data_IF_911201609403
#
_entry.id   IF_911201609403
#
_cell.length_a   1.000
_cell.length_b   1.000
_cell.length_c   1.000
_cell.angle_alpha   90.00
_cell.angle_beta   90.00
_cell.angle_gamma   90.00
#
_symmetry.space_group_name_H-M   'P 1'
#
loop_
_entity.id
_entity.type
_entity.pdbx_description
1 polymer ?
#
# COMPACT_ATOMS: atom_id res chain seq x y z
N UNK A 1 -16.66 3.17 -16.58
CA UNK A 1 -16.07 3.32 -15.61
C UNK A 1 -14.68 3.06 -15.58
N UNK A 2 -14.03 3.71 -14.72
CA UNK A 2 -12.67 3.94 -14.71
C UNK A 2 -11.75 2.67 -14.10
N UNK A 3 -12.98 2.02 -13.21
CA UNK A 3 -12.44 1.31 -12.64
C UNK A 3 -11.89 -0.37 -12.76
N UNK A 4 -10.55 -0.52 -12.77
CA UNK A 4 -10.22 -2.08 -13.00
C UNK A 4 -10.77 -2.95 -11.99
N UNK A 5 -11.66 -3.80 -12.17
CA UNK A 5 -12.05 -4.74 -11.08
C UNK A 5 -11.70 -6.39 -11.68
N UNK A 6 -11.03 -6.94 -10.61
CA UNK A 6 -10.46 -8.56 -11.18
C UNK A 6 -10.44 -9.52 -10.09
N UNK A 7 -11.04 -10.28 -10.11
CA UNK A 7 -11.05 -11.61 -8.84
C UNK A 7 -10.09 -12.45 -8.59
N UNK A 8 -8.89 -12.30 -9.74
CA UNK A 8 -7.45 -12.68 -9.07
C UNK A 8 -6.58 -11.77 -8.46
N UNK A 9 -5.61 -11.72 -8.05
CA UNK A 9 -4.68 -11.18 -7.63
C UNK A 9 -4.21 -10.02 -8.78
N UNK A 10 -3.33 -9.07 -8.15
CA UNK A 10 -3.35 -8.10 -9.89
C UNK A 10 -1.85 -7.83 -8.93
N UNK A 11 -1.23 -7.92 -10.32
CA UNK A 11 0.54 -7.64 -9.72
C UNK A 11 0.81 -6.19 -11.00
N UNK A 12 1.13 -5.50 -9.81
CA UNK A 12 1.74 -3.90 -10.77
C UNK A 12 3.30 -4.30 -10.91
N UNK A 13 4.00 -3.98 -11.92
CA UNK A 13 5.59 -4.70 -12.60
C UNK A 13 6.02 -3.12 -11.78
N UNK A 14 7.56 -3.64 -11.78
CA UNK A 14 8.23 -2.25 -11.41
C UNK A 14 8.41 -0.99 -12.37
N UNK A 15 8.51 0.10 -11.93
CA UNK A 15 8.82 1.21 -12.70
C UNK A 15 7.88 1.76 -13.73
N UNK A 16 6.55 1.47 -13.10
CA UNK A 16 5.55 1.60 -13.83
C UNK A 16 5.21 3.21 -13.50
N UNK A 17 3.93 3.57 -14.53
CA UNK A 17 3.50 4.94 -14.02
C UNK A 17 1.85 4.96 -14.76
N UNK A 18 1.15 4.70 -13.59
CA UNK A 18 -0.45 4.06 -13.65
C UNK A 18 -1.28 5.20 -13.59
N UNK A 19 -1.97 5.64 -14.10
CA UNK A 19 -3.85 5.68 -13.84
C UNK A 19 -4.66 5.44 -13.67
N UNK A 20 -5.84 5.79 -12.79
CA UNK A 20 -7.25 5.00 -12.85
C UNK A 20 -6.89 4.17 -10.75
N UNK A 21 -7.75 3.95 -10.63
CA UNK A 21 -8.25 3.02 -9.60
C UNK A 21 -8.60 1.69 -9.45
N UNK A 22 -7.78 0.87 -9.02
CA UNK A 22 -7.68 -0.47 -8.86
C UNK A 22 -8.42 -1.50 -8.03
N UNK A 23 -8.74 -2.27 -8.17
CA UNK A 23 -9.88 -3.06 -7.53
C UNK A 23 -9.49 -4.74 -8.06
N UNK A 24 -9.29 -5.25 -6.95
CA UNK A 24 -9.00 -6.53 -6.74
C UNK A 24 -8.71 -7.69 -5.64
N UNK A 25 -8.81 -8.62 -5.32
CA UNK A 25 -8.59 -9.68 -4.44
C UNK A 25 -7.56 -8.68 -3.65
N UNK A 26 -6.31 -9.60 -4.33
CA UNK A 26 -5.12 -8.94 -3.62
C UNK A 26 -4.35 -8.08 -4.84
N UNK A 27 -3.86 -6.86 -4.04
CA UNK A 27 -2.92 -6.34 -5.37
C UNK A 27 -1.53 -5.97 -4.56
N UNK A 28 -0.33 -6.81 -5.61
CA UNK A 28 1.27 -6.70 -5.22
C UNK A 28 1.78 -5.37 -5.82
N UNK A 29 1.81 -4.49 -5.97
CA UNK A 29 2.87 -3.27 -6.50
C UNK A 29 3.69 -3.35 -6.55
N UNK A 30 4.73 -3.38 -7.47
CA UNK A 30 6.12 -3.61 -7.76
C UNK A 30 7.06 -2.35 -6.62
N UNK A 31 8.51 -2.44 -7.63
CA UNK A 31 9.17 -1.07 -7.03
C UNK A 31 9.17 0.25 -7.82
N UNK A 32 9.62 1.21 -7.37
CA UNK A 32 9.28 2.50 -7.77
C UNK A 32 8.23 2.82 -9.24
N UNK A 33 7.12 2.36 -8.83
CA UNK A 33 5.85 2.94 -9.21
C UNK A 33 5.17 4.16 -9.46
N UNK A 34 4.70 4.80 -9.63
CA UNK A 34 3.63 6.11 -9.38
C UNK A 34 2.52 5.40 -9.60
N UNK A 35 1.60 5.37 -9.08
CA UNK A 35 0.71 5.02 -9.26
C UNK A 35 -0.75 6.42 -8.87
N UNK A 36 -1.00 6.75 -9.79
CA UNK A 36 -2.09 8.09 -9.47
C UNK A 36 -3.71 7.76 -10.01
N UNK A 37 -4.08 7.22 -8.57
CA UNK A 37 -5.37 7.33 -7.80
C UNK A 37 -5.37 5.81 -7.17
N UNK A 38 -6.36 5.05 -6.56
CA UNK A 38 -6.88 4.73 -5.49
C UNK A 38 -6.46 3.10 -5.59
N UNK A 39 -6.06 2.74 -4.66
CA UNK A 39 -6.00 0.82 -4.66
C UNK A 39 -7.59 0.30 -3.74
N UNK A 40 -7.93 -0.45 -3.75
CA UNK A 40 -8.94 -1.04 -3.50
C UNK A 40 -8.82 -2.64 -3.31
N UNK A 41 -8.50 -3.24 -2.20
CA UNK A 41 -8.54 -4.70 -2.28
C UNK A 41 -9.38 -5.61 -1.25
N UNK A 42 -9.73 -6.71 -1.22
CA UNK A 42 -10.70 -7.38 -0.72
C UNK A 42 -9.96 -7.98 0.17
N UNK A 43 -8.51 -8.61 0.42
CA UNK A 43 -7.68 -9.10 1.22
C UNK A 43 -6.66 -8.16 1.61
N UNK A 44 -4.99 -8.30 0.90
CA UNK A 44 -3.87 -7.81 0.79
C UNK A 44 -3.95 -6.99 0.19
N UNK A 45 -2.93 -5.81 0.59
CA UNK A 45 -1.84 -4.73 -0.50
C UNK A 45 -0.56 -4.86 0.03
N UNK A 46 0.61 -5.06 -0.83
CA UNK A 46 1.62 -4.69 -0.83
C UNK A 46 2.13 -3.97 -1.74
N UNK A 47 2.85 -2.68 -1.34
CA UNK A 47 3.38 -1.94 -1.77
C UNK A 47 5.08 -2.40 -1.76
N UNK A 48 5.50 -2.17 -2.96
CA UNK A 48 7.21 -1.68 -3.11
C UNK A 48 7.84 -0.93 -2.72
N UNK A 49 9.01 -1.20 -2.65
CA UNK A 49 9.98 0.12 -2.01
C UNK A 49 10.11 1.14 -3.12
N UNK A 50 10.02 2.46 -2.70
CA UNK A 50 10.10 3.65 -3.36
C UNK A 50 8.55 3.99 -4.10
N UNK A 51 7.74 3.21 -3.94
CA UNK A 51 6.12 3.47 -4.75
C UNK A 51 5.50 4.76 -4.75
N UNK A 52 4.94 5.63 -5.27
CA UNK A 52 3.84 6.38 -4.89
C UNK A 52 3.02 6.26 -5.10
N UNK A 53 2.33 6.26 -4.09
CA UNK A 53 0.47 5.94 -4.47
C UNK A 53 -0.34 7.38 -4.48
N UNK A 54 -0.69 7.70 -5.38
CA UNK A 54 -1.67 9.32 -5.25
C UNK A 54 -2.55 9.14 -5.20
N UNK A 55 -3.15 8.31 -4.64
CA UNK A 55 -4.56 8.17 -4.06
C UNK A 55 -4.47 7.55 -2.52
N UNK A 56 -5.80 6.88 -1.95
CA UNK A 56 -5.62 6.07 -0.88
C UNK A 56 -6.22 4.84 -1.30
N UNK A 57 -5.58 4.01 0.09
CA UNK A 57 -5.49 2.59 -0.37
C UNK A 57 -6.39 2.00 0.91
N UNK A 58 -7.19 1.06 0.48
CA UNK A 58 -8.18 0.44 1.47
C UNK A 58 -8.09 -1.23 1.20
N UNK A 59 -8.25 -1.85 2.09
CA UNK A 59 -8.44 -3.48 2.06
C UNK A 59 -9.70 -3.33 3.32
N UNK A 60 -11.00 -4.81 2.63
CA UNK A 60 -11.61 -4.69 3.29
C UNK A 60 -11.41 -5.69 4.54
N UNK A 61 -10.47 -7.02 4.74
CA UNK A 61 -10.15 -7.39 5.33
C UNK A 61 -8.89 -7.77 5.59
N UNK A 62 -8.17 -7.32 5.00
CA UNK A 62 -6.59 -7.54 4.79
C UNK A 62 -5.90 -6.75 5.46
N UNK A 63 -4.48 -7.05 5.56
CA UNK A 63 -3.32 -6.01 6.06
C UNK A 63 -2.39 -5.29 4.56
N UNK A 64 -2.11 -4.07 4.60
CA UNK A 64 -1.29 -3.39 4.08
C UNK A 64 -0.12 -3.38 4.54
N UNK A 65 1.30 -3.77 3.64
CA UNK A 65 2.35 -3.67 3.74
C UNK A 65 2.94 -2.70 3.01
N UNK A 66 3.21 -1.75 3.58
CA UNK A 66 4.33 -0.44 2.64
C UNK A 66 5.77 -1.00 3.52
N UNK A 67 6.67 -1.23 1.73
CA UNK A 67 7.56 -1.70 2.05
C UNK A 67 9.09 -0.08 1.75
N UNK A 68 10.09 -0.43 2.23
CA UNK A 68 10.94 0.92 2.22
C UNK A 68 10.73 2.06 1.58
N UNK A 69 10.95 3.13 1.94
CA UNK A 69 10.70 4.18 1.14
C UNK A 69 9.09 4.49 0.29
N UNK A 70 8.30 3.83 0.65
CA UNK A 70 6.87 3.89 -0.02
C UNK A 70 6.60 5.25 0.91
N UNK A 71 5.29 5.69 -0.12
CA UNK A 71 4.76 6.85 0.09
C UNK A 71 3.67 6.60 -0.55
N UNK A 72 2.40 7.00 0.61
CA UNK A 72 1.08 7.22 0.62
C UNK A 72 0.49 8.52 0.92
N UNK A 73 -0.09 8.88 -0.38
CA UNK A 73 -0.53 10.70 -0.02
C UNK A 73 -2.15 10.51 0.09
N UNK A 74 -2.55 10.03 -0.02
CA UNK A 74 -3.86 10.03 0.62
C UNK A 74 -4.10 8.95 1.87
N UNK A 75 -5.38 8.75 2.37
CA UNK A 75 -5.75 7.73 3.56
C UNK A 75 -5.33 6.02 3.30
N UNK A 76 -5.28 5.38 4.34
CA UNK A 76 -5.11 4.12 4.40
C UNK A 76 -5.81 3.63 5.32
N UNK A 77 -6.76 2.33 5.00
CA UNK A 77 -7.47 2.21 6.11
C UNK A 77 -7.92 0.29 5.72
N UNK A 78 -7.07 -0.33 6.73
CA UNK A 78 -6.98 -1.57 6.85
C UNK A 78 -6.95 -2.35 8.06
N UNK A 79 -7.06 -4.01 8.26
CA UNK A 79 -6.83 -4.30 8.98
C UNK A 79 -5.57 -3.89 10.21
N UNK A 80 -4.43 -4.53 9.58
CA UNK A 80 -3.24 -4.18 10.37
C UNK A 80 -2.40 -3.38 8.77
N UNK A 81 -2.03 -2.69 9.49
CA UNK A 81 -0.70 -1.97 8.45
C UNK A 81 0.48 -1.81 8.72
N UNK A 82 1.48 -2.69 7.95
CA UNK A 82 3.01 -2.81 8.52
C UNK A 82 3.52 -1.72 7.89
N UNK A 83 4.48 -0.87 8.22
CA UNK A 83 5.34 0.04 7.43
C UNK A 83 6.89 -0.08 8.19
N UNK A 84 7.52 -0.05 6.85
CA UNK A 84 8.89 -0.72 6.84
C UNK A 84 9.97 0.80 7.06
N UNK A 85 11.18 0.65 7.03
CA UNK A 85 11.65 1.67 7.45
C UNK A 85 11.78 2.82 5.99
N UNK A 86 11.23 4.17 6.24
CA UNK A 86 11.43 5.24 5.72
C UNK A 86 9.82 5.13 4.69
N UNK A 87 8.95 4.50 5.05
CA UNK A 87 7.82 4.29 4.39
C UNK A 87 6.89 5.47 5.38
N UNK A 88 6.09 6.03 4.44
CA UNK A 88 4.91 7.43 4.98
C UNK A 88 3.66 7.40 4.26
N UNK A 89 3.13 7.85 4.93
CA UNK A 89 1.20 8.22 4.98
C UNK A 89 1.28 9.23 4.89
N UNK A 90 0.48 10.08 4.61
CA UNK A 90 0.37 11.90 4.68
C UNK A 90 -1.10 11.80 4.88
N UNK A 91 -2.15 11.06 4.67
CA UNK A 91 -3.50 11.19 5.08
C UNK A 91 -3.69 10.52 6.48
N UNK A 92 -4.86 9.93 6.45
CA UNK A 92 -5.35 9.34 7.74
C UNK A 92 -5.37 8.13 7.60
N UNK A 93 -4.45 7.15 8.58
CA UNK A 93 -4.39 5.93 8.75
C UNK A 93 -5.51 5.19 10.15
N UNK A 94 -5.99 4.10 9.68
CA UNK A 94 -7.41 3.62 10.23
C UNK A 94 -6.73 2.46 10.43
N UNK A 95 -6.55 1.13 10.98
CA UNK A 95 -6.00 0.29 11.06
C UNK A 95 -6.36 0.16 12.40
N UNK A 96 -7.61 -1.42 11.64
CA UNK A 96 -8.68 -1.91 13.48
C UNK A 96 -8.05 -2.99 14.16
N UNK A 97 -7.10 -3.06 13.76
CA UNK A 97 -5.77 -4.09 14.68
C UNK A 97 -4.92 -3.65 14.65
N UNK A 98 -4.18 -2.86 14.60
CA UNK A 98 -2.89 -1.87 14.47
C UNK A 98 -2.08 -1.60 13.83
N UNK A 99 -0.84 -0.56 13.96
CA UNK A 99 -0.17 -0.63 13.11
C UNK A 99 1.02 -1.46 13.38
N UNK A 100 2.11 -1.78 12.92
CA UNK A 100 3.41 -2.10 13.23
C UNK A 100 4.39 -1.40 12.28
N UNK A 101 5.58 -0.94 13.15
CA UNK A 101 6.60 0.35 12.50
C UNK A 101 7.62 -1.13 12.27
N UNK A 102 8.18 -0.93 11.36
CA UNK A 102 9.71 -1.83 11.48
C UNK A 102 10.69 -1.06 10.70
N UNK A 103 11.58 -0.96 11.35
CA UNK A 103 12.86 -0.32 11.11
C UNK A 103 14.04 -1.29 10.86
N UNK A 104 15.22 -1.17 10.03
CA UNK A 104 16.13 -2.05 10.10
C UNK A 104 16.79 -1.54 10.87
N UNK A 105 17.02 -0.94 11.20
CA UNK A 105 18.08 -0.36 12.03
C UNK A 105 17.78 0.04 13.62
N UNK A 106 17.22 -1.00 14.34
CA UNK A 106 16.77 -0.59 15.14
C UNK A 106 17.72 -1.07 16.20
N UNK A 107 18.02 -0.06 17.06
CA UNK A 107 18.82 0.09 18.17
C UNK A 107 18.46 -0.29 18.96
N UNK A 108 18.48 -0.98 19.62
CA UNK A 108 18.29 -1.72 20.93
C UNK A 108 18.74 -0.55 22.15
N UNK A 109 18.68 -0.54 22.39
CA UNK A 109 18.94 0.20 22.98
C UNK A 109 19.12 0.67 24.12
N UNK A 110 19.60 0.12 24.14
CA UNK A 110 19.64 -0.39 25.14
C UNK A 110 19.53 -0.05 25.28
#
# INVERSE_FOLDING_TARGET
DEMWRVSTPVIIKNECRLHGNFRAVDIKVGEDVNLFGSIRARENVVIGKDTRIHGDVTTREGDVVLNEGSHILGDVSCNKLELHEGARVEGTIRAKEGMQILSRERKPQE
#
